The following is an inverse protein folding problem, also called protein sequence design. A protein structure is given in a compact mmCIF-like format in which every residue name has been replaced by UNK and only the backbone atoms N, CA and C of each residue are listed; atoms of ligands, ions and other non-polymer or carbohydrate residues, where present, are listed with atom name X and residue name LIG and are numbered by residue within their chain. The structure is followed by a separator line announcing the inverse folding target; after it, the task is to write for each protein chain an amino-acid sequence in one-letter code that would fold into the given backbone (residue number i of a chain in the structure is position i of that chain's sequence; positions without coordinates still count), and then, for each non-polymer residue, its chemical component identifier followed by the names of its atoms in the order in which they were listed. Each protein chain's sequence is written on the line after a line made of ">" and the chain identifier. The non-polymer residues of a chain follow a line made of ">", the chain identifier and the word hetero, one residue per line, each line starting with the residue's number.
data_IF_634609660183
#
_entry.id   IF_634609660183
#
_cell.length_a   1.000
_cell.length_b   1.000
_cell.length_c   1.000
_cell.angle_alpha   90.00
_cell.angle_beta   90.00
_cell.angle_gamma   90.00
#
_symmetry.space_group_name_H-M   'P 1'
#
loop_
_entity.id
_entity.type
_entity.pdbx_description
1 polymer ?
#
# COMPACT_ATOMS: atom_id res chain seq x y z
N UNK A 1 10.18 6.28 42.09
CA UNK A 1 9.33 5.52 40.84
C UNK A 1 8.60 6.61 39.72
N UNK A 2 8.38 7.69 40.24
CA UNK A 2 7.76 8.67 39.64
C UNK A 2 8.52 9.63 37.97
N UNK A 3 10.29 9.49 38.58
CA UNK A 3 10.66 10.68 37.80
C UNK A 3 11.57 9.65 36.42
N UNK A 4 11.53 8.39 36.33
CA UNK A 4 11.91 7.56 35.47
C UNK A 4 10.79 7.17 34.41
N UNK A 5 9.82 7.46 34.83
CA UNK A 5 8.38 7.39 34.16
C UNK A 5 8.21 8.96 33.63
N UNK A 6 8.24 10.10 34.15
CA UNK A 6 8.45 11.29 33.62
C UNK A 6 9.49 11.22 32.60
N UNK A 7 10.77 10.90 32.90
CA UNK A 7 11.68 11.63 31.91
C UNK A 7 11.41 10.79 30.31
N UNK A 8 10.89 9.23 30.38
CA UNK A 8 10.55 8.14 29.50
C UNK A 8 9.38 8.97 28.94
N UNK A 9 8.57 9.77 29.20
CA UNK A 9 7.58 10.46 28.83
C UNK A 9 8.02 11.39 28.02
N UNK A 10 8.91 12.27 28.62
CA UNK A 10 9.43 13.86 28.28
C UNK A 10 10.27 13.59 27.11
N UNK A 11 11.37 12.24 26.74
CA UNK A 11 11.50 11.25 25.57
C UNK A 11 11.06 11.10 24.51
N UNK A 12 9.67 10.57 25.05
CA UNK A 12 8.82 10.19 24.16
C UNK A 12 8.08 11.21 23.29
N UNK A 13 7.80 12.17 24.18
CA UNK A 13 7.49 13.77 23.74
C UNK A 13 8.20 14.60 22.60
N UNK A 14 9.61 14.06 23.30
CA UNK A 14 10.75 15.14 22.44
C UNK A 14 11.14 14.26 20.97
N UNK A 15 11.19 13.19 21.14
CA UNK A 15 11.36 11.99 20.08
C UNK A 15 9.97 11.68 19.13
N UNK A 16 8.65 12.58 19.56
CA UNK A 16 7.62 11.73 18.98
C UNK A 16 7.65 11.90 17.10
N UNK A 17 8.08 13.50 17.43
CA UNK A 17 7.62 13.63 15.55
C UNK A 17 8.88 13.05 14.56
N UNK A 18 10.14 12.74 15.13
CA UNK A 18 11.40 11.91 14.77
C UNK A 18 10.65 10.06 14.79
N UNK A 19 9.99 10.12 15.23
CA UNK A 19 9.35 8.40 15.56
C UNK A 19 8.50 8.65 14.78
N UNK A 20 7.38 9.63 14.35
CA UNK A 20 6.30 9.74 13.13
C UNK A 20 7.14 9.64 11.86
N UNK A 21 7.80 10.26 11.47
CA UNK A 21 8.84 10.16 10.26
C UNK A 21 8.86 9.31 10.11
N UNK A 22 10.05 8.73 10.92
CA UNK A 22 10.21 7.01 10.75
C UNK A 22 9.26 6.36 10.31
N UNK A 23 8.10 6.01 10.70
CA UNK A 23 7.06 5.26 10.48
C UNK A 23 6.13 5.62 9.16
N UNK A 24 6.01 6.68 9.10
CA UNK A 24 5.32 7.59 7.74
C UNK A 24 6.61 6.94 6.98
N UNK A 25 7.73 6.73 6.63
CA UNK A 25 8.82 6.57 5.69
C UNK A 25 8.04 4.64 5.37
N UNK A 26 8.22 4.22 6.60
CA UNK A 26 8.30 2.60 6.47
C UNK A 26 6.69 2.34 5.90
N UNK A 27 5.68 2.96 6.09
CA UNK A 27 4.36 2.85 5.54
C UNK A 27 3.91 3.25 4.37
N UNK A 28 4.90 4.07 3.66
CA UNK A 28 5.17 5.09 2.29
C UNK A 28 5.76 3.88 1.35
N UNK A 29 7.24 3.78 2.08
CA UNK A 29 8.16 2.36 1.65
C UNK A 29 7.17 0.88 1.55
N UNK A 30 6.36 0.46 2.19
CA UNK A 30 5.49 -0.64 2.18
C UNK A 30 4.89 -0.22 1.01
N UNK A 31 4.15 0.16 0.98
CA UNK A 31 2.79 0.63 -0.20
C UNK A 31 3.65 0.91 -1.31
N UNK A 32 4.94 1.62 -1.52
CA UNK A 32 5.26 2.10 -2.86
C UNK A 32 6.07 0.29 -3.61
N UNK A 33 6.44 0.03 -2.42
CA UNK A 33 6.78 -1.73 -2.78
C UNK A 33 5.69 -2.80 -3.24
N UNK A 34 4.51 -2.45 -2.63
CA UNK A 34 3.58 -3.38 -3.05
C UNK A 34 3.05 -2.67 -4.77
N UNK A 35 3.02 -0.96 -5.01
CA UNK A 35 2.44 -0.74 -5.91
C UNK A 35 3.53 -1.24 -7.16
N UNK A 36 4.80 -1.03 -7.22
CA UNK A 36 6.27 -1.40 -7.60
C UNK A 36 6.37 -2.71 -8.39
N UNK A 37 5.73 -3.78 -7.35
CA UNK A 37 5.60 -5.17 -7.71
C UNK A 37 4.24 -5.37 -8.55
N UNK A 38 3.34 -4.98 -8.02
CA UNK A 38 2.01 -4.99 -8.71
C UNK A 38 1.82 -4.43 -10.58
N UNK A 39 2.72 -3.06 -9.96
CA UNK A 39 3.16 -2.30 -11.52
C UNK A 39 3.86 -3.02 -12.55
N UNK A 40 4.83 -3.90 -12.09
CA UNK A 40 5.48 -4.89 -12.80
C UNK A 40 4.76 -6.17 -13.46
N UNK A 41 3.95 -6.39 -12.55
CA UNK A 41 3.10 -7.69 -13.32
C UNK A 41 2.24 -7.06 -14.43
N UNK A 42 1.47 -5.77 -14.14
CA UNK A 42 0.53 -4.76 -14.98
C UNK A 42 0.84 -4.65 -16.12
N UNK A 43 2.03 -4.07 -16.35
CA UNK A 43 2.58 -3.96 -17.54
C UNK A 43 2.98 -5.21 -18.18
N UNK A 44 3.40 -6.12 -18.05
CA UNK A 44 3.62 -7.40 -18.53
C UNK A 44 2.20 -8.03 -19.21
N UNK A 45 1.13 -7.48 -18.40
CA UNK A 45 -0.03 -8.01 -19.12
C UNK A 45 -0.60 -7.19 -19.91
N UNK A 46 -0.42 -5.84 -19.54
CA UNK A 46 -0.54 -4.97 -20.66
C UNK A 46 -0.11 -5.08 -22.00
N UNK A 47 1.32 -5.34 -22.11
CA UNK A 47 1.65 -5.90 -23.43
C UNK A 47 1.26 -6.84 -23.77
N UNK A 48 1.14 -8.09 -22.86
CA UNK A 48 0.35 -9.13 -23.68
C UNK A 48 -0.84 -8.71 -24.57
N UNK A 49 -1.81 -8.14 -23.55
CA UNK A 49 -3.41 -7.92 -24.05
C UNK A 49 -3.45 -7.35 -25.29
N UNK A 50 -2.18 -5.80 -25.59
CA UNK A 50 -1.96 -5.35 -26.91
C UNK A 50 -1.70 -6.41 -27.90
N UNK A 51 -1.09 -7.30 -27.73
CA UNK A 51 -0.99 -7.91 -29.29
C UNK A 51 -1.94 -8.69 -29.30
N UNK A 52 -2.05 -8.62 -30.32
CA UNK A 52 -3.59 -9.38 -31.75
C UNK A 52 -2.82 -11.04 -31.13
N UNK A 53 -4.18 -11.82 -30.83
CA UNK A 53 -4.23 -13.31 -30.52
C UNK A 53 -3.62 -13.73 -29.28
N UNK A 54 -3.66 -13.01 -27.91
CA UNK A 54 -3.18 -13.23 -27.03
C UNK A 54 -4.01 -15.32 -26.29
N UNK A 55 -3.09 -15.65 -25.74
CA UNK A 55 -3.37 -16.85 -25.12
C UNK A 55 -4.32 -17.07 -23.27
N UNK A 56 -4.95 -17.04 -23.08
CA UNK A 56 -5.61 -17.40 -21.99
C UNK A 56 -4.89 -17.50 -20.99
N UNK A 57 -4.12 -18.75 -20.80
CA UNK A 57 -2.84 -19.20 -20.11
C UNK A 57 -1.85 -18.30 -19.93
N UNK A 58 -1.39 -17.41 -20.70
CA UNK A 58 -0.30 -16.52 -19.85
C UNK A 58 -0.67 -15.55 -18.99
N UNK A 59 -2.29 -15.07 -19.36
CA UNK A 59 -2.80 -14.07 -18.39
C UNK A 59 -3.07 -14.72 -17.06
N UNK A 60 -3.29 -16.30 -16.91
CA UNK A 60 -3.90 -17.10 -15.70
C UNK A 60 -2.73 -17.14 -14.69
N UNK A 61 -1.52 -17.61 -15.41
CA UNK A 61 -0.03 -17.40 -14.90
C UNK A 61 0.52 -15.56 -14.30
N UNK A 62 -0.17 -14.40 -14.65
CA UNK A 62 0.01 -13.37 -14.11
C UNK A 62 -1.34 -12.89 -12.82
N UNK A 63 -2.01 -13.49 -13.22
CA UNK A 63 -3.23 -13.95 -12.32
C UNK A 63 -2.48 -14.18 -10.76
N UNK A 64 -2.00 -15.43 -11.20
CA UNK A 64 -1.80 -16.05 -9.76
C UNK A 64 -0.20 -15.26 -9.19
N UNK A 65 0.58 -14.87 -10.27
CA UNK A 65 1.63 -13.93 -9.43
C UNK A 65 1.16 -12.62 -9.13
N UNK A 66 0.07 -11.91 -9.07
CA UNK A 66 -0.78 -10.84 -8.98
C UNK A 66 -1.08 -11.26 -7.47
N UNK A 67 -1.76 -12.85 -7.44
CA UNK A 67 -2.03 -12.88 -6.06
C UNK A 67 -0.99 -13.54 -5.16
N UNK A 68 0.25 -13.73 -5.44
CA UNK A 68 1.20 -13.77 -4.87
C UNK A 68 2.01 -12.56 -4.00
N UNK A 69 2.02 -11.61 -4.60
CA UNK A 69 1.95 -10.01 -4.26
C UNK A 69 1.44 -9.81 -3.66
N UNK A 70 0.04 -9.68 -4.00
CA UNK A 70 -0.66 -9.61 -3.02
C UNK A 70 -0.92 -10.25 -1.63
N UNK A 71 -0.60 -11.69 -1.48
CA UNK A 71 -0.39 -12.83 -0.27
C UNK A 71 1.30 -12.16 0.30
N UNK A 72 1.94 -11.45 -0.14
CA UNK A 72 2.84 -10.95 0.29
C UNK A 72 2.79 -9.72 1.41
N UNK A 73 1.94 -8.86 0.80
CA UNK A 73 1.78 -7.27 1.65
C UNK A 73 0.46 -7.36 2.01
N UNK A 74 -0.24 -8.13 1.85
CA UNK A 74 -1.99 -7.99 2.58
C UNK A 74 -1.92 -9.35 4.00
N UNK A 75 -2.32 -8.89 4.88
CA UNK A 75 -2.35 -9.50 5.99
C UNK A 75 -4.08 -10.09 5.76
N UNK A 76 -4.84 -9.23 5.44
CA UNK A 76 -6.47 -9.73 4.84
C UNK A 76 -6.70 -10.52 3.68
N UNK A 77 -6.93 -11.95 4.06
CA UNK A 77 -7.07 -13.14 2.96
C UNK A 77 -8.44 -12.80 2.67
N UNK A 78 -9.64 -12.27 2.61
CA UNK A 78 -10.76 -12.13 2.27
C UNK A 78 -10.74 -12.18 0.71
N UNK A 79 -11.60 -12.77 0.13
CA UNK A 79 -11.62 -13.29 -1.28
C UNK A 79 -11.59 -11.84 -1.98
N UNK A 80 -12.38 -10.90 -1.21
CA UNK A 80 -13.05 -9.39 -1.93
C UNK A 80 -11.66 -8.86 -2.38
N UNK A 81 -10.66 -9.10 -1.84
CA UNK A 81 -9.20 -8.10 -2.28
C UNK A 81 -8.25 -9.01 -3.24
N UNK A 82 -8.60 -10.37 -3.45
CA UNK A 82 -7.73 -11.36 -4.40
C UNK A 82 -7.88 -10.38 -5.88
N UNK A 83 -6.35 -10.23 -6.56
CA UNK A 83 -6.45 -9.14 -7.47
C UNK A 83 -7.08 -10.56 -8.59
N UNK A 84 -8.24 -10.42 -9.43
CA UNK A 84 -8.74 -11.15 -10.21
C UNK A 84 -9.13 -10.90 -11.94
N UNK A 85 -8.76 -9.47 -12.03
CA UNK A 85 -8.37 -8.83 -12.91
C UNK A 85 -7.72 -9.06 -13.68
N UNK A 86 -8.01 -8.59 -15.39
CA UNK A 86 -6.59 -8.59 -16.37
C UNK A 86 -7.17 -7.19 -17.12
N UNK A 87 -5.89 -6.58 -17.32
CA UNK A 87 -6.42 -4.91 -17.98
C UNK A 87 -5.34 -4.73 -19.05
N UNK A 88 -5.28 -3.75 -19.67
CA UNK A 88 -4.66 -3.86 -21.11
C UNK A 88 -3.67 -2.32 -20.16
N UNK A 89 -4.29 -1.93 -18.85
CA UNK A 89 -4.13 -0.39 -18.38
C UNK A 89 -3.70 -0.88 -17.14
N UNK A 90 -2.41 -0.32 -16.41
CA UNK A 90 -2.09 -0.68 -15.02
C UNK A 90 -2.51 0.03 -14.14
N UNK A 91 -3.28 -0.22 -13.12
CA UNK A 91 -3.65 0.49 -11.77
C UNK A 91 -2.92 0.57 -11.24
N UNK A 92 -1.53 0.59 -11.07
CA UNK A 92 -0.73 0.50 -9.65
C UNK A 92 0.55 1.70 -10.23
N UNK A 93 0.20 2.40 -10.63
CA UNK A 93 1.27 3.38 -11.30
C UNK A 93 1.35 4.45 -9.99
N UNK A 94 2.32 4.42 -9.24
CA UNK A 94 2.87 4.98 -8.00
C UNK A 94 3.02 6.60 -8.43
N UNK A 95 3.93 6.63 -9.63
CA UNK A 95 4.00 8.16 -10.08
C UNK A 95 2.71 8.99 -10.40
N UNK A 96 1.73 8.30 -10.39
CA UNK A 96 0.45 9.22 -10.23
C UNK A 96 -0.24 9.50 -9.01
N UNK A 97 0.94 8.95 -7.97
CA UNK A 97 -0.28 9.52 -6.45
C UNK A 97 0.17 10.73 -6.37
N UNK A 98 -0.61 11.65 -5.75
CA UNK A 98 -0.57 12.71 -5.08
C UNK A 98 -0.80 13.37 -3.55
N UNK A 99 -0.51 14.19 -2.73
CA UNK A 99 -0.76 14.61 -1.70
C UNK A 99 -1.05 13.40 -0.82
N UNK A 100 0.04 12.72 -0.95
CA UNK A 100 0.27 11.62 0.46
C UNK A 100 0.24 11.94 1.49
N UNK A 101 -0.60 10.97 1.85
CA UNK A 101 -0.89 11.59 3.67
C UNK A 101 -0.55 10.21 4.83
N UNK A 102 0.16 10.20 5.60
CA UNK A 102 -0.39 9.15 6.82
C UNK A 102 -0.89 9.44 7.94
N UNK A 103 -1.85 9.08 8.66
CA UNK A 103 -2.40 9.06 9.96
C UNK A 103 -2.18 7.45 10.83
N UNK A 104 -2.33 8.06 11.82
CA UNK A 104 -2.20 6.87 12.91
C UNK A 104 -2.98 7.04 13.50
N UNK A 105 -3.83 5.98 14.71
CA UNK A 105 -4.59 5.81 15.16
C UNK A 105 -4.29 6.14 16.78
N UNK A 106 -3.35 6.57 17.13
CA UNK A 106 -2.52 6.74 18.49
C UNK A 106 -2.35 5.57 19.39
N UNK A 107 -2.22 4.47 19.13
CA UNK A 107 -2.70 3.18 20.08
C UNK A 107 -1.48 2.67 19.89
N UNK A 108 -0.84 2.55 21.15
CA UNK A 108 0.81 1.48 21.20
C UNK A 108 0.80 0.24 21.36
N UNK A 109 -0.90 -0.01 21.86
CA UNK A 109 -0.96 -1.39 21.75
C UNK A 109 -1.63 -2.03 20.53
N UNK A 110 -2.14 -1.28 19.51
CA UNK A 110 -2.93 -1.70 18.93
C UNK A 110 -2.72 -0.61 17.44
N UNK A 111 -1.28 -0.47 16.68
CA UNK A 111 -0.69 0.55 15.94
C UNK A 111 -1.51 0.00 14.89
N UNK A 112 -2.25 1.08 14.35
CA UNK A 112 -3.35 1.06 13.00
C UNK A 112 -2.61 2.64 11.83
N UNK A 113 -2.67 2.41 10.61
CA UNK A 113 -1.96 3.49 10.24
C UNK A 113 -3.07 3.79 8.91
N UNK A 114 -3.18 4.54 8.70
CA UNK A 114 -3.81 5.01 7.02
C UNK A 114 -3.03 5.46 6.24
N UNK A 115 -3.06 4.64 5.02
CA UNK A 115 -2.15 5.42 4.08
C UNK A 115 -3.33 6.33 3.29
N UNK A 116 -2.95 7.79 2.97
CA UNK A 116 -4.18 8.07 1.85
C UNK A 116 -3.44 9.12 0.37
N UNK A 117 -3.86 9.03 -0.69
CA UNK A 117 -3.69 9.31 -1.40
C UNK A 117 -3.96 10.11 -2.69
N UNK A 118 -3.97 10.87 -4.01
CA UNK A 118 -5.00 11.51 -4.07
C UNK A 118 -4.27 10.19 -5.90
N UNK A 119 -4.82 10.30 -6.94
CA UNK A 119 -4.49 9.86 -7.88
C UNK A 119 -4.55 10.90 -9.15
N UNK A 120 -3.47 11.79 -9.22
CA UNK A 120 -3.33 12.45 -10.55
C UNK A 120 -3.82 11.74 -12.10
N UNK A 121 -4.76 12.82 -12.71
CA UNK A 121 -4.96 12.05 -14.26
C UNK A 121 -4.12 12.40 -14.95
N UNK A 122 -4.16 12.10 -16.05
CA UNK A 122 -2.87 12.11 -17.77
C UNK A 122 -2.91 13.92 -17.84
N UNK A 123 -4.41 14.40 -17.41
CA UNK A 123 -4.66 15.66 -18.00
C UNK A 123 -4.23 16.88 -16.68
N UNK A 124 -3.97 16.12 -15.60
CA UNK A 124 -3.30 16.96 -14.26
C UNK A 124 -4.31 17.29 -13.40
N UNK A 125 -5.79 16.80 -13.57
CA UNK A 125 -6.49 16.83 -12.72
C UNK A 125 -6.74 15.98 -11.49
N UNK A 126 -7.07 16.48 -10.53
CA UNK A 126 -6.84 15.39 -9.73
C UNK A 126 -8.30 14.21 -9.27
N UNK A 127 -8.06 12.82 -9.46
CA UNK A 127 -9.30 11.40 -10.02
C UNK A 127 -9.52 11.27 -8.37
N UNK A 128 -9.32 10.02 -8.71
CA UNK A 128 -10.26 8.62 -6.94
C UNK A 128 -8.58 8.99 -6.51
N UNK A 129 -9.29 9.46 -4.77
CA UNK A 129 -8.79 9.00 -3.87
C UNK A 129 -8.15 7.37 -3.79
N UNK A 130 -7.01 7.01 -2.94
CA UNK A 130 -6.95 5.47 -2.59
C UNK A 130 -6.48 5.87 -1.08
N UNK A 131 -6.94 4.59 -0.42
CA UNK A 131 -6.74 4.86 1.07
C UNK A 131 -6.22 3.48 1.36
N UNK A 132 -5.43 2.80 2.07
CA UNK A 132 -5.34 1.52 2.71
C UNK A 132 -4.93 2.11 4.50
N UNK A 133 -5.87 1.36 5.04
CA UNK A 133 -5.19 0.89 6.06
C UNK A 133 -4.31 -0.43 6.59
N UNK A 134 -3.20 -0.14 7.30
CA UNK A 134 -1.97 -1.11 7.52
C UNK A 134 -2.21 -1.29 8.96
N UNK A 135 -1.81 -2.51 9.29
CA UNK A 135 -1.48 -2.64 10.59
C UNK A 135 0.21 -3.32 10.84
N UNK A 136 0.52 -3.18 11.84
CA UNK A 136 1.80 -3.09 12.27
C UNK A 136 1.67 -4.68 12.73
N UNK A 137 2.49 -5.96 12.00
CA UNK A 137 2.08 -7.54 12.89
C UNK A 137 3.80 -7.53 13.10
N UNK A 138 4.25 -8.16 14.22
CA UNK A 138 5.89 -8.70 14.16
C UNK A 138 7.42 -7.65 13.56
N UNK A 139 6.72 -6.55 13.95
CA UNK A 139 7.49 -5.50 12.93
C UNK A 139 7.41 -5.27 11.91
N UNK A 140 6.56 -5.85 11.58
CA UNK A 140 6.15 -5.83 9.47
C UNK A 140 4.71 -4.98 9.29
N UNK A 141 4.50 -4.11 8.65
CA UNK A 141 3.17 -3.75 8.23
C UNK A 141 2.68 -4.01 6.98
N UNK A 142 1.81 -4.49 6.90
CA UNK A 142 1.10 -5.16 6.24
C UNK A 142 -0.91 -4.33 5.70
N UNK A 143 -1.18 -4.50 4.59
CA UNK A 143 -2.33 -4.01 4.41
C UNK A 143 -3.49 -5.00 4.67
N UNK A 144 -4.34 -4.73 5.55
CA UNK A 144 -5.31 -4.88 6.34
C UNK A 144 -6.94 -4.52 4.76
N UNK A 145 -6.85 -3.39 4.74
CA UNK A 145 -7.82 -2.85 3.85
C UNK A 145 -7.62 -2.10 3.29
N UNK A 146 -8.68 -1.93 1.70
CA UNK A 146 -8.45 -0.84 1.36
C UNK A 146 -10.06 0.48 1.05
N UNK A 147 -9.65 1.69 1.52
CA UNK A 147 -10.82 2.62 1.46
C UNK A 147 -10.12 2.88 0.22
N UNK A 148 -11.73 2.94 -0.80
CA UNK A 148 -11.92 3.55 -2.02
C UNK A 148 -10.72 2.85 -3.27
N UNK A 149 -11.34 2.04 -3.82
CA UNK A 149 -10.56 1.35 -4.60
C UNK A 149 -11.93 1.44 -6.37
#
# INVERSE_FOLDING_TARGET
>A
MEIQEALQFVDRLQNLTGIYDSIEKAVCCTVHSYYDEMYQIEAKEADIVEQKGFRSASLDLLRINKRKVHNKYWSNKANFYQPCSTSSEPSHVWNSLVNIEVLQNGDDNNSLYIFKAQKQRDDGSLGVSVGFLLQLTDNQLFIEHEFFG
#
